data_IF_855085275508
#
_entry.id   IF_855085275508
#
_cell.length_a   1.000
_cell.length_b   1.000
_cell.length_c   1.000
_cell.angle_alpha   90.00
_cell.angle_beta   90.00
_cell.angle_gamma   90.00
#
_symmetry.space_group_name_H-M   'P 1'
#
loop_
_entity.id
_entity.type
_entity.pdbx_description
1 polymer ?
#
# COMPACT_ATOMS: atom_id res chain seq x y z
N UNK A 1 -11.59 -16.21 0.57
CA UNK A 1 -12.13 -14.87 0.41
C UNK A 1 -13.07 -14.72 1.82
N UNK A 2 -13.37 -13.29 2.04
CA UNK A 2 -13.97 -12.89 3.06
C UNK A 2 -15.11 -13.32 3.15
N UNK A 3 -16.36 -14.46 3.59
CA UNK A 3 -17.42 -14.86 3.43
C UNK A 3 -18.22 -13.90 3.82
N UNK A 4 -19.56 -13.55 3.60
CA UNK A 4 -20.57 -12.81 4.30
C UNK A 4 -21.51 -13.80 4.80
N UNK A 5 -21.12 -13.87 6.34
CA UNK A 5 -22.30 -14.30 7.53
C UNK A 5 -23.35 -15.21 7.43
N UNK A 6 -24.08 -14.18 6.80
CA UNK A 6 -25.68 -13.87 7.06
C UNK A 6 -26.09 -12.88 8.22
N UNK A 7 -25.19 -12.94 9.24
CA UNK A 7 -25.09 -12.20 10.58
C UNK A 7 -24.48 -10.86 10.69
N UNK A 8 -24.55 -10.09 9.20
CA UNK A 8 -23.62 -8.56 9.26
C UNK A 8 -22.46 -8.10 9.94
N UNK A 9 -21.67 -9.60 9.63
CA UNK A 9 -20.13 -9.57 9.78
C UNK A 9 -19.62 -10.42 8.64
N UNK A 10 -18.55 -10.21 8.34
CA UNK A 10 -17.32 -11.01 7.68
C UNK A 10 -16.57 -12.01 8.22
N UNK A 11 -16.30 -13.10 8.19
CA UNK A 11 -15.21 -14.34 8.41
C UNK A 11 -14.39 -14.15 7.82
N UNK A 12 -12.86 -13.91 8.01
CA UNK A 12 -11.89 -14.38 7.07
C UNK A 12 -10.98 -12.45 7.18
N UNK A 13 -9.89 -12.27 6.91
CA UNK A 13 -9.42 -11.76 6.11
C UNK A 13 -9.52 -11.14 5.00
N UNK A 14 -9.32 -9.85 5.04
CA UNK A 14 -9.59 -9.41 3.71
C UNK A 14 -8.79 -9.34 2.92
N UNK A 15 -8.52 -10.82 1.86
CA UNK A 15 -7.12 -10.95 0.91
C UNK A 15 -6.59 -10.17 -0.26
N UNK A 16 -8.15 -9.51 -0.72
CA UNK A 16 -7.49 -8.51 -1.80
C UNK A 16 -7.52 -6.79 -1.57
N UNK A 17 -6.93 -6.56 0.31
CA UNK A 17 -7.14 -5.84 0.33
C UNK A 17 -5.89 -5.67 1.44
N UNK A 18 -5.03 -4.38 1.05
CA UNK A 18 -3.67 -4.23 2.06
C UNK A 18 -3.70 -2.82 2.73
N UNK A 19 -2.84 -2.29 3.65
CA UNK A 19 -2.85 -1.20 4.15
C UNK A 19 -1.42 -0.73 4.44
N UNK A 20 -1.10 0.28 4.35
CA UNK A 20 0.09 0.99 4.53
C UNK A 20 -0.12 2.35 5.53
N UNK A 21 1.17 2.44 6.85
CA UNK A 21 1.39 3.59 7.63
C UNK A 21 1.72 4.78 6.51
N UNK A 22 0.66 5.99 6.17
CA UNK A 22 1.14 7.29 5.18
C UNK A 22 2.56 7.94 6.33
N UNK A 23 3.34 7.67 6.49
CA UNK A 23 4.41 8.90 7.18
C UNK A 23 4.61 9.66 7.07
N UNK A 24 4.01 10.80 6.41
CA UNK A 24 3.75 12.06 6.07
C UNK A 24 2.35 12.58 6.76
N UNK A 25 1.33 11.31 6.59
CA UNK A 25 -0.01 11.97 7.45
C UNK A 25 -0.27 11.26 8.62
N UNK A 26 0.60 10.11 9.08
CA UNK A 26 0.25 9.02 10.21
C UNK A 26 -0.86 8.42 9.87
N UNK A 27 -1.71 8.07 8.80
CA UNK A 27 -2.50 7.95 8.67
C UNK A 27 -2.93 6.34 7.79
N UNK A 28 -3.52 5.55 8.50
CA UNK A 28 -3.77 3.98 7.33
C UNK A 28 -4.26 4.47 5.86
N UNK A 29 -3.81 3.90 5.43
CA UNK A 29 -4.58 4.05 3.29
C UNK A 29 -4.67 2.04 3.50
N UNK A 30 -5.66 1.78 2.68
CA UNK A 30 -6.25 1.12 2.28
C UNK A 30 -5.75 1.12 0.29
N UNK A 31 -4.35 -0.15 0.66
CA UNK A 31 -4.50 -0.59 -1.27
C UNK A 31 -5.16 -1.70 -1.75
N UNK A 32 -5.82 -1.48 -2.85
CA UNK A 32 -5.97 -2.67 -3.86
C UNK A 32 -5.37 -3.09 -3.77
N UNK A 33 -4.98 -5.03 -3.61
CA UNK A 33 -3.90 -5.50 -4.21
C UNK A 33 -3.66 -6.11 -5.90
N UNK A 34 -4.97 -5.97 -6.23
CA UNK A 34 -4.95 -6.53 -7.61
C UNK A 34 -4.83 -4.98 -8.71
N UNK A 35 -5.11 -4.02 -8.16
CA UNK A 35 -4.97 -2.72 -9.29
C UNK A 35 -4.31 -1.54 -8.44
N UNK A 36 -3.35 -1.87 -7.31
CA UNK A 36 -2.30 -1.24 -6.30
C UNK A 36 -2.33 0.01 -6.36
N UNK A 37 -4.09 0.51 -6.60
CA UNK A 37 -4.40 2.16 -6.58
C UNK A 37 -5.08 2.04 -4.81
N UNK A 38 -4.81 3.34 -4.47
CA UNK A 38 -5.30 3.45 -3.05
C UNK A 38 -6.76 4.31 -2.66
N UNK A 39 -7.52 3.57 -2.00
CA UNK A 39 -8.83 3.10 -1.87
C UNK A 39 -9.29 4.03 -1.01
N UNK A 40 -9.16 4.29 0.09
CA UNK A 40 -9.76 4.60 1.44
C UNK A 40 -8.41 5.16 2.10
N UNK A 41 -8.70 6.27 2.79
CA UNK A 41 -7.49 6.67 3.88
C UNK A 41 -8.47 6.55 5.16
N UNK A 42 -8.17 6.24 6.26
CA UNK A 42 -8.42 6.41 7.41
C UNK A 42 -8.30 7.54 8.82
N UNK A 43 -8.92 8.22 9.01
CA UNK A 43 -9.06 9.36 9.98
C UNK A 43 -8.68 9.38 11.09
N UNK A 44 -8.99 8.39 12.18
CA UNK A 44 -8.80 7.88 13.20
C UNK A 44 -7.11 7.47 13.01
N UNK A 45 -6.66 7.69 12.07
CA UNK A 45 -4.77 7.67 12.68
C UNK A 45 -4.64 5.71 12.96
N UNK A 46 -5.85 4.93 13.13
CA UNK A 46 -5.43 3.83 14.02
C UNK A 46 -5.70 3.05 12.30
N UNK A 47 -5.48 1.50 12.10
CA UNK A 47 -5.49 0.70 11.31
C UNK A 47 -7.21 -0.03 10.74
N UNK A 48 -6.92 -0.27 9.69
CA UNK A 48 -8.58 -1.19 9.72
C UNK A 48 -8.57 -2.50 10.35
N UNK A 49 -9.44 -2.63 10.51
CA UNK A 49 -9.84 -4.03 11.45
C UNK A 49 -10.14 -4.75 10.25
N UNK A 50 -9.14 -6.01 10.39
CA UNK A 50 -9.56 -7.60 9.39
C UNK A 50 -8.84 -7.07 7.95
N UNK A 51 -7.97 -5.77 8.00
CA UNK A 51 -6.88 -5.62 6.44
C UNK A 51 -5.31 -5.83 6.89
N UNK A 52 -4.84 -6.83 5.84
CA UNK A 52 -3.23 -6.89 6.34
C UNK A 52 -2.49 -5.86 6.26
N UNK A 53 -1.41 -5.51 7.06
CA UNK A 53 -0.29 -4.34 6.91
C UNK A 53 0.67 -5.03 5.65
N UNK A 54 0.91 -4.17 4.92
CA UNK A 54 2.09 -4.87 4.02
C UNK A 54 3.47 -4.30 4.84
N UNK A 55 3.87 -5.77 5.42
CA UNK A 55 5.15 -5.67 6.04
C UNK A 55 6.08 -5.38 4.58
N UNK A 56 6.33 -5.16 3.32
CA UNK A 56 7.46 -4.80 2.49
C UNK A 56 5.92 -4.25 1.57
N UNK A 57 6.15 -2.94 0.86
CA UNK A 57 5.68 -2.11 -0.04
C UNK A 57 5.31 -3.23 -0.88
N UNK A 58 4.17 -3.95 -1.48
CA UNK A 58 3.86 -4.79 -2.63
C UNK A 58 4.21 -4.48 -3.80
N UNK A 59 4.54 -5.08 -4.69
CA UNK A 59 5.21 -4.63 -6.32
C UNK A 59 3.90 -4.19 -6.66
N UNK A 60 4.29 -2.92 -7.48
CA UNK A 60 2.76 -2.06 -7.97
C UNK A 60 2.87 -3.08 -9.11
N UNK A 61 1.36 -3.60 -9.06
CA UNK A 61 1.40 -4.09 -10.60
C UNK A 61 0.78 -3.44 -11.69
N UNK A 62 1.05 -3.17 -12.56
CA UNK A 62 1.14 -3.41 -14.05
C UNK A 62 2.45 -3.63 -14.62
N UNK A 63 2.52 -5.53 -14.50
CA UNK A 63 4.21 -5.51 -15.65
C UNK A 63 5.31 -4.44 -15.27
N UNK A 64 5.76 -4.40 -14.35
CA UNK A 64 6.98 -3.46 -14.27
C UNK A 64 7.70 -4.16 -14.43
N UNK A 65 8.20 -4.15 -15.64
CA UNK A 65 9.71 -4.63 -15.92
C UNK A 65 10.89 -4.47 -15.06
N UNK A 66 12.04 -5.47 -14.15
CA UNK A 66 12.94 -5.38 -13.33
C UNK A 66 13.87 -4.24 -13.75
N UNK A 67 13.90 -3.57 -14.76
CA UNK A 67 14.37 -2.45 -15.54
C UNK A 67 13.87 -1.11 -15.06
N UNK A 68 12.15 -1.01 -15.25
CA UNK A 68 11.74 0.08 -14.93
C UNK A 68 11.32 0.44 -13.60
N UNK A 69 12.05 -0.67 -12.21
CA UNK A 69 11.70 -0.50 -10.76
C UNK A 69 13.49 -0.10 -10.78
N UNK A 70 14.50 -0.19 -11.68
CA UNK A 70 15.99 -0.08 -11.24
C UNK A 70 16.08 1.17 -11.57
N UNK A 71 15.54 1.66 -12.91
CA UNK A 71 15.56 3.16 -13.51
C UNK A 71 14.88 4.31 -12.71
N UNK A 72 13.80 3.72 -11.71
CA UNK A 72 12.98 4.69 -10.59
C UNK A 72 13.75 4.70 -9.70
N UNK A 73 14.02 3.96 -8.94
CA UNK A 73 15.37 3.86 -7.94
C UNK A 73 16.22 4.56 -8.33
N UNK A 74 16.94 4.61 -9.17
CA UNK A 74 18.32 5.39 -9.56
C UNK A 74 18.00 6.83 -10.24
N UNK A 75 16.53 7.31 -10.32
CA UNK A 75 16.34 8.80 -10.56
C UNK A 75 15.88 8.92 -9.49
N UNK A 76 15.32 7.98 -8.12
CA UNK A 76 14.86 8.51 -6.62
C UNK A 76 16.46 8.97 -6.33
N UNK A 77 17.83 8.16 -6.04
CA UNK A 77 18.76 8.65 -5.75
C UNK A 77 19.26 9.57 -6.31
N UNK A 78 19.57 9.61 -7.67
CA UNK A 78 19.82 10.90 -8.33
C UNK A 78 18.98 12.23 -7.66
N UNK A 79 17.84 12.56 -7.34
CA UNK A 79 17.22 13.55 -7.19
C UNK A 79 17.68 13.85 -5.57
N UNK A 80 17.66 12.69 -4.63
CA UNK A 80 18.16 12.91 -3.23
C UNK A 80 19.81 13.12 -3.16
N UNK A 81 20.67 12.43 -4.24
CA UNK A 81 22.00 13.41 -4.26
C UNK A 81 21.91 14.83 -4.47
N UNK A 82 21.61 15.44 -5.58
CA UNK A 82 21.23 16.52 -5.64
C UNK A 82 20.91 17.32 -4.97
N UNK A 83 19.95 17.15 -3.57
CA UNK A 83 19.32 17.68 -2.64
C UNK A 83 20.31 17.89 -1.59
N UNK A 84 21.19 16.94 -1.61
CA UNK A 84 22.39 16.87 -1.01
C UNK A 84 23.43 17.52 -1.05
N UNK A 85 23.87 17.67 -2.22
CA UNK A 85 24.93 18.81 -2.80
C UNK A 85 24.31 20.53 -2.94
N UNK A 86 23.27 20.66 -2.70
CA UNK A 86 22.51 21.96 -2.47
C UNK A 86 22.55 22.40 -1.19
#
# INVERSE_FOLDING_TARGET
>A
MATNTGKGSRKGAVKQRTQILNSATGQYVKRDKVTGQFVAVKKDGTPFKGVTREQRPLPIHPKATLEGLRKAEKAVQAVMARKRAA
#
